data_IF_654745720120
#
_entry.id   IF_654745720120
#
_cell.length_a   1.000
_cell.length_b   1.000
_cell.length_c   1.000
_cell.angle_alpha   90.00
_cell.angle_beta   90.00
_cell.angle_gamma   90.00
#
_symmetry.space_group_name_H-M   'P 1'
#
loop_
_entity.id
_entity.type
_entity.pdbx_description
1 polymer ?
#
# COMPACT_ATOMS: atom_id res chain seq x y z
N UNK A 1 3.38 19.92 17.43
CA UNK A 1 2.49 20.25 17.17
C UNK A 1 2.49 20.44 15.46
N UNK A 2 2.05 19.05 14.64
CA UNK A 2 2.09 18.79 13.17
C UNK A 2 0.67 19.38 12.92
N UNK A 3 0.80 21.01 11.98
CA UNK A 3 -0.31 21.44 11.51
C UNK A 3 -0.90 19.87 10.59
N UNK A 4 -2.10 19.63 11.15
CA UNK A 4 -3.05 19.11 10.09
C UNK A 4 -3.35 19.56 9.19
N UNK A 5 -3.03 19.17 7.48
CA UNK A 5 -4.35 20.16 7.04
C UNK A 5 -5.99 20.31 7.60
N UNK A 6 -6.30 21.31 7.93
CA UNK A 6 -7.85 21.86 8.81
C UNK A 6 -8.41 21.74 7.27
N UNK A 7 -9.67 20.56 7.48
CA UNK A 7 -10.74 20.77 6.58
C UNK A 7 -11.13 22.09 6.26
N UNK A 8 -11.69 23.15 7.23
CA UNK A 8 -12.36 24.13 7.04
C UNK A 8 -11.50 25.25 6.66
N UNK A 9 -9.97 25.11 6.40
CA UNK A 9 -9.03 26.03 5.76
C UNK A 9 -9.18 26.12 4.55
N UNK A 10 -8.94 24.32 4.11
CA UNK A 10 -8.43 23.98 2.58
C UNK A 10 -10.13 24.76 2.23
N UNK A 11 -11.31 24.36 2.12
CA UNK A 11 -12.46 24.71 1.46
C UNK A 11 -12.52 26.00 1.46
N UNK A 12 -12.54 26.93 2.69
CA UNK A 12 -12.41 28.39 2.50
C UNK A 12 -11.22 29.55 1.53
N UNK A 13 -10.26 28.06 0.92
CA UNK A 13 -9.55 29.20 0.03
C UNK A 13 -10.19 29.46 -1.44
N UNK A 14 -9.87 30.15 -1.91
CA UNK A 14 -10.49 30.43 -3.67
C UNK A 14 -9.53 29.81 -4.43
N UNK A 15 -9.83 28.18 -4.66
CA UNK A 15 -8.98 27.45 -5.42
C UNK A 15 -9.02 27.57 -6.98
N UNK A 16 -9.92 28.29 -7.09
CA UNK A 16 -10.73 28.77 -8.76
C UNK A 16 -9.63 29.65 -9.42
N UNK A 17 -9.31 30.79 -8.50
CA UNK A 17 -8.55 31.61 -8.47
C UNK A 17 -6.86 31.51 -8.49
N UNK A 18 -6.24 30.64 -8.25
CA UNK A 18 -4.89 29.51 -8.36
C UNK A 18 -4.26 29.32 -9.69
N UNK A 19 -3.61 28.91 -9.46
CA UNK A 19 -2.49 28.28 -11.09
C UNK A 19 -1.93 26.99 -10.70
N UNK A 20 -2.63 26.56 -9.84
CA UNK A 20 -2.22 25.31 -9.19
C UNK A 20 -2.14 24.21 -9.83
N UNK A 21 -0.53 23.65 -10.64
CA UNK A 21 -0.74 22.59 -11.40
C UNK A 21 -0.03 21.13 -10.93
N UNK A 22 0.32 21.33 -9.47
CA UNK A 22 0.54 19.88 -9.12
C UNK A 22 0.20 20.43 -7.34
N UNK A 23 -0.73 18.80 -7.29
CA UNK A 23 -1.16 18.82 -5.61
C UNK A 23 -0.65 17.28 -4.89
N UNK A 24 0.16 17.44 -3.83
CA UNK A 24 0.36 16.59 -3.15
C UNK A 24 -0.44 16.62 -1.86
N UNK A 25 -1.99 15.55 -1.54
CA UNK A 25 -2.11 15.58 -0.57
C UNK A 25 -1.94 14.27 0.22
N UNK A 26 -1.13 13.15 0.18
CA UNK A 26 -0.85 12.04 0.17
C UNK A 26 -1.10 11.70 2.04
N UNK A 27 -1.54 10.59 2.29
CA UNK A 27 -1.41 10.35 3.56
C UNK A 27 -2.34 11.78 4.77
N UNK A 28 -2.99 12.35 4.00
CA UNK A 28 -3.85 13.45 4.94
C UNK A 28 -5.16 13.19 5.17
N UNK A 29 -5.62 13.78 6.30
CA UNK A 29 -6.65 13.78 7.20
C UNK A 29 -7.96 14.29 6.61
N UNK A 30 -8.05 14.87 4.85
CA UNK A 30 -8.64 15.07 4.83
C UNK A 30 -10.16 14.31 3.85
N UNK A 31 -11.52 14.97 5.20
CA UNK A 31 -12.68 14.33 4.23
C UNK A 31 -13.41 14.77 3.05
N UNK A 32 -14.10 13.66 2.38
CA UNK A 32 -14.26 13.15 0.95
C UNK A 32 -15.16 14.79 0.52
N UNK A 33 -15.66 15.22 1.48
CA UNK A 33 -16.54 16.99 1.25
C UNK A 33 -15.63 17.57 0.61
N UNK A 34 -14.52 17.88 1.36
CA UNK A 34 -13.39 18.89 1.60
C UNK A 34 -12.37 18.17 -0.38
N UNK A 35 -12.27 16.84 -0.38
CA UNK A 35 -11.60 16.54 -1.24
C UNK A 35 -12.35 16.93 -2.60
N UNK A 36 -13.34 16.61 -2.47
CA UNK A 36 -14.89 16.81 -3.30
C UNK A 36 -14.32 18.40 -3.26
N UNK A 37 -14.71 19.57 -2.56
CA UNK A 37 -14.13 20.93 -2.73
C UNK A 37 -13.25 21.32 -3.44
N UNK A 38 -11.84 21.07 -2.85
CA UNK A 38 -10.77 21.14 -3.35
C UNK A 38 -10.65 21.02 -4.76
N UNK A 39 -11.10 19.22 -5.52
CA UNK A 39 -10.91 18.99 -6.77
C UNK A 39 -11.33 19.40 -8.09
N UNK A 40 -13.00 19.44 -7.27
CA UNK A 40 -13.50 20.42 -8.38
C UNK A 40 -13.23 22.44 -8.79
N UNK A 41 -12.59 22.42 -7.59
CA UNK A 41 -11.96 24.05 -8.17
C UNK A 41 -10.38 24.01 -8.50
N UNK A 42 -9.68 23.18 -9.06
CA UNK A 42 -8.46 23.16 -9.70
C UNK A 42 -8.32 22.60 -10.97
N UNK A 43 -9.06 23.81 -11.58
CA UNK A 43 -8.72 23.71 -13.49
C UNK A 43 -7.91 23.48 -13.65
N UNK A 44 -7.04 24.05 -13.45
CA UNK A 44 -5.21 23.72 -14.04
C UNK A 44 -4.42 22.73 -13.64
N UNK A 45 -5.06 21.50 -12.85
CA UNK A 45 -4.39 20.75 -12.17
C UNK A 45 -3.86 19.46 -13.59
N UNK A 46 -2.60 19.64 -13.06
CA UNK A 46 -2.00 18.21 -14.13
C UNK A 46 -1.10 17.19 -13.16
N UNK A 47 -0.80 17.22 -11.75
CA UNK A 47 -0.52 16.37 -11.49
C UNK A 47 -0.89 16.46 -10.05
N UNK A 48 -1.42 15.03 -9.72
CA UNK A 48 -1.98 14.66 -8.54
C UNK A 48 -1.32 13.76 -7.66
N UNK A 49 -1.25 13.59 -6.50
CA UNK A 49 -0.75 12.43 -5.36
C UNK A 49 -1.72 12.40 -4.44
N UNK A 50 -2.71 11.79 -4.65
CA UNK A 50 -4.02 11.45 -3.43
C UNK A 50 -3.88 10.37 -2.80
N UNK A 51 -2.77 9.36 -3.13
CA UNK A 51 -2.11 8.08 -2.16
C UNK A 51 -2.61 7.99 -0.63
N UNK A 52 -2.48 6.95 -0.28
CA UNK A 52 -2.75 6.34 1.08
C UNK A 52 -4.35 7.11 1.54
N UNK A 53 -5.33 8.40 0.50
CA UNK A 53 -6.43 8.45 1.13
C UNK A 53 -7.53 7.58 1.53
N UNK A 54 -8.02 7.66 2.77
CA UNK A 54 -9.25 6.42 3.21
C UNK A 54 -10.52 7.66 2.29
N UNK A 55 -10.53 8.58 2.36
CA UNK A 55 -11.48 9.80 1.97
C UNK A 55 -11.77 9.66 0.83
N UNK A 56 -10.40 9.43 -0.22
CA UNK A 56 -11.04 9.16 -1.24
C UNK A 56 -11.71 8.16 -2.03
N UNK A 57 -12.81 8.84 -2.36
CA UNK A 57 -13.91 7.66 -2.24
C UNK A 57 -14.58 7.67 -4.17
N UNK A 58 -15.52 6.95 -4.60
CA UNK A 58 -15.94 6.79 -5.64
C UNK A 58 -16.98 8.32 -5.95
N UNK A 59 -17.54 8.63 -4.72
CA UNK A 59 -18.27 9.95 -4.96
C UNK A 59 -17.39 11.09 -5.08
N UNK A 60 -16.30 10.65 -4.49
CA UNK A 60 -15.04 12.27 -4.69
C UNK A 60 -14.63 11.92 -6.34
N UNK A 61 -14.46 10.66 -6.73
CA UNK A 61 -13.84 10.69 -8.24
C UNK A 61 -15.18 11.11 -9.41
N UNK A 62 -16.58 10.53 -8.90
CA UNK A 62 -17.80 11.14 -9.37
C UNK A 62 -18.07 12.68 -9.54
N UNK A 63 -17.77 13.05 -8.72
CA UNK A 63 -18.01 14.52 -8.20
C UNK A 63 -16.71 15.83 -9.24
N UNK A 64 -15.56 14.73 -9.29
CA UNK A 64 -14.45 15.62 -9.85
C UNK A 64 -14.42 15.53 -11.17
N UNK A 65 -15.02 14.10 -11.80
CA UNK A 65 -15.32 13.87 -13.32
C UNK A 65 -16.41 14.50 -13.99
N UNK A 66 -17.37 15.17 -13.22
CA UNK A 66 -18.67 15.29 -13.29
C UNK A 66 -18.24 17.24 -13.60
N UNK A 67 -17.28 17.63 -12.60
CA UNK A 67 -16.91 19.06 -12.85
C UNK A 67 -16.19 19.32 -14.06
N UNK A 68 -15.68 18.35 -14.54
CA UNK A 68 -14.75 18.91 -15.77
C UNK A 68 -12.90 19.39 -15.36
N UNK A 69 -12.64 19.70 -14.29
CA UNK A 69 -11.43 20.18 -13.59
C UNK A 69 -10.24 18.86 -14.11
N UNK A 70 -10.60 17.75 -14.20
CA UNK A 70 -9.31 16.47 -14.90
C UNK A 70 -8.89 16.83 -16.07
N UNK A 71 -9.75 17.88 -16.91
CA UNK A 71 -9.14 18.10 -18.47
C UNK A 71 -7.98 18.33 -18.74
N UNK A 72 -6.74 18.77 -17.79
CA UNK A 72 -5.36 18.62 -17.85
C UNK A 72 -4.43 17.97 -17.61
N UNK A 73 -5.12 16.95 -16.52
CA UNK A 73 -4.37 16.05 -15.73
C UNK A 73 -3.73 14.96 -16.34
N UNK A 74 -2.36 14.89 -16.09
CA UNK A 74 -1.26 14.17 -17.15
C UNK A 74 -0.47 13.08 -15.91
N UNK A 75 -0.88 13.40 -14.82
CA UNK A 75 -0.46 12.26 -13.71
C UNK A 75 -0.94 12.57 -12.58
N UNK A 76 -1.39 10.69 -12.09
CA UNK A 76 -2.45 10.40 -10.90
C UNK A 76 -1.65 9.37 -10.03
N UNK A 77 -1.48 9.33 -9.00
CA UNK A 77 -1.43 8.69 -8.15
C UNK A 77 -2.79 8.82 -6.77
N UNK A 78 -3.29 6.87 -7.12
CA UNK A 78 -4.45 6.77 -6.26
C UNK A 78 -3.85 5.72 -5.27
N UNK A 79 -2.58 5.19 -4.98
CA UNK A 79 -1.80 4.24 -4.41
C UNK A 79 -2.41 3.85 -2.57
N UNK A 80 -3.20 2.71 -2.76
CA UNK A 80 -3.75 2.40 -1.73
C UNK A 80 -4.91 3.01 -1.34
N UNK A 81 -5.32 3.52 -2.25
CA UNK A 81 -7.12 4.18 -1.78
C UNK A 81 -8.47 3.11 -1.99
N UNK A 82 -8.35 2.40 -0.93
CA UNK A 82 -9.20 1.35 -0.82
C UNK A 82 -10.44 1.37 -1.19
N UNK A 83 -11.06 2.63 -0.88
CA UNK A 83 -12.72 3.36 -0.66
C UNK A 83 -13.15 3.50 -2.44
N UNK A 84 -11.91 3.07 -3.87
CA UNK A 84 -12.16 3.23 -4.95
C UNK A 84 -12.31 1.83 -5.54
N UNK A 85 -13.66 1.81 -6.08
CA UNK A 85 -14.02 0.58 -7.26
C UNK A 85 -13.79 0.28 -8.32
N UNK A 86 -13.70 -0.85 -9.03
CA UNK A 86 -13.18 -0.94 -10.59
C UNK A 86 -13.82 0.01 -11.35
N UNK A 87 -14.80 0.27 -11.07
CA UNK A 87 -15.74 0.90 -12.02
C UNK A 87 -15.05 2.19 -12.10
N UNK A 88 -15.20 2.91 -11.28
CA UNK A 88 -14.80 4.64 -11.09
C UNK A 88 -13.92 4.90 -11.86
N UNK A 89 -12.72 3.74 -11.43
CA UNK A 89 -11.16 3.79 -11.97
C UNK A 89 -11.08 3.33 -13.75
N UNK A 90 -12.58 2.50 -13.97
CA UNK A 90 -12.45 2.27 -15.50
C UNK A 90 -13.10 3.69 -15.64
N UNK A 91 -13.88 4.36 -15.61
CA UNK A 91 -14.61 5.06 -16.13
C UNK A 91 -13.45 6.47 -16.32
N UNK A 92 -12.57 6.94 -15.51
CA UNK A 92 -11.69 7.55 -15.44
C UNK A 92 -10.55 7.42 -16.42
N UNK A 93 -10.55 5.90 -16.56
CA UNK A 93 -8.98 5.66 -17.97
C UNK A 93 -9.85 5.78 -19.18
N UNK A 94 -10.90 5.29 -19.02
CA UNK A 94 -12.12 5.32 -20.74
C UNK A 94 -11.89 6.70 -20.87
N UNK A 95 -12.21 7.59 -19.94
CA UNK A 95 -12.58 8.89 -20.52
C UNK A 95 -10.90 9.97 -20.27
N UNK A 96 -9.71 9.81 -19.15
CA UNK A 96 -8.63 10.43 -19.45
C UNK A 96 -7.68 9.43 -19.74
N UNK A 97 -7.82 8.22 -20.22
CA UNK A 97 -6.14 7.65 -20.01
C UNK A 97 -5.36 7.86 -21.53
N UNK A 98 -6.12 8.60 -22.82
CA UNK A 98 -5.37 8.99 -23.29
C UNK A 98 -4.25 10.38 -23.42
N UNK A 99 -4.52 11.27 -21.86
CA UNK A 99 -4.11 12.52 -21.88
C UNK A 99 -2.90 12.04 -20.88
N UNK A 100 -2.96 10.98 -20.21
CA UNK A 100 -2.20 10.22 -19.03
C UNK A 100 -0.96 9.84 -19.26
N UNK A 101 0.12 10.48 -18.75
CA UNK A 101 1.28 10.01 -18.75
C UNK A 101 1.80 9.51 -17.32
N UNK A 102 1.83 9.39 -16.53
CA UNK A 102 1.50 8.62 -15.33
C UNK A 102 0.28 8.12 -14.38
N UNK A 103 0.24 6.95 -14.24
CA UNK A 103 -1.01 6.36 -13.77
C UNK A 103 -0.26 5.52 -12.18
N UNK A 104 -0.55 5.79 -11.21
CA UNK A 104 -0.14 4.77 -10.31
C UNK A 104 -1.57 4.09 -9.42
N UNK A 105 -2.03 3.00 -9.52
CA UNK A 105 -2.95 2.59 -8.79
C UNK A 105 -2.54 0.82 -8.01
N UNK A 106 -1.21 1.42 -7.62
CA UNK A 106 -0.50 0.82 -6.89
C UNK A 106 -1.32 0.41 -5.59
N UNK A 107 -1.22 -1.32 -4.64
CA UNK A 107 -2.01 -1.27 -3.48
C UNK A 107 -3.46 -1.52 -3.34
N UNK A 108 -3.92 -1.59 -4.77
CA UNK A 108 -5.48 -1.91 -5.30
C UNK A 108 -5.63 -3.61 -5.32
N UNK A 109 -5.84 -4.12 -4.25
CA UNK A 109 -5.97 -5.76 -4.21
C UNK A 109 -7.33 -6.27 -5.17
N UNK A 110 -7.94 -5.14 -5.76
CA UNK A 110 -8.91 -5.77 -6.47
C UNK A 110 -8.51 -5.17 -7.94
N UNK A 111 -7.82 -4.97 -8.30
CA UNK A 111 -7.32 -4.37 -10.00
C UNK A 111 -6.74 -5.39 -10.19
N UNK A 112 -7.41 -6.54 -11.05
CA UNK A 112 -6.76 -7.88 -11.33
C UNK A 112 -6.57 -7.57 -12.98
N UNK A 113 -5.80 -8.84 -13.49
CA UNK A 113 -5.78 -9.36 -14.75
C UNK A 113 -7.07 -8.91 -16.01
N UNK A 114 -7.94 -9.08 -15.31
CA UNK A 114 -9.01 -8.71 -16.46
C UNK A 114 -9.25 -6.67 -16.48
N UNK A 115 -8.53 -6.49 -15.60
CA UNK A 115 -9.14 -4.75 -15.47
C UNK A 115 -7.67 -4.63 -16.39
N UNK A 116 -7.01 -4.80 -15.82
CA UNK A 116 -5.32 -4.17 -16.57
C UNK A 116 -5.12 -4.21 -18.09
N UNK A 117 -5.90 -5.40 -18.72
CA UNK A 117 -5.73 -5.98 -19.92
C UNK A 117 -7.08 -5.11 -20.73
N UNK A 118 -8.00 -4.84 -20.49
CA UNK A 118 -8.90 -3.98 -20.51
C UNK A 118 -8.08 -2.31 -20.70
N UNK A 119 -7.63 -2.16 -19.23
CA UNK A 119 -7.22 -0.70 -19.31
C UNK A 119 -6.27 -0.14 -19.80
N UNK A 120 -4.94 -0.98 -20.19
CA UNK A 120 -3.53 -0.54 -20.28
C UNK A 120 -3.61 -0.22 -22.31
N UNK A 121 -4.55 -0.87 -22.74
CA UNK A 121 -5.03 -0.21 -24.46
C UNK A 121 -5.27 1.29 -24.53
N UNK A 122 -5.74 1.71 -23.39
CA UNK A 122 -6.60 3.07 -23.06
C UNK A 122 -5.40 4.47 -22.85
N UNK A 123 -3.92 3.91 -22.51
CA UNK A 123 -3.15 4.73 -21.99
C UNK A 123 -2.39 4.65 -23.34
N UNK A 124 -2.68 5.35 -24.53
CA UNK A 124 -1.31 5.59 -25.33
C UNK A 124 -0.30 6.37 -25.25
N UNK A 125 -0.02 7.36 -24.01
CA UNK A 125 0.93 8.13 -23.80
C UNK A 125 1.79 7.86 -22.54
N UNK A 126 1.07 6.98 -22.23
CA UNK A 126 1.59 6.35 -20.58
C UNK A 126 3.60 6.66 -20.64
N UNK A 127 4.26 7.14 -19.95
CA UNK A 127 5.81 7.11 -19.40
C UNK A 127 5.70 6.31 -17.92
N UNK A 128 4.71 6.28 -17.19
CA UNK A 128 4.95 5.89 -15.77
C UNK A 128 3.63 5.00 -15.74
N UNK A 129 3.85 3.90 -14.96
CA UNK A 129 2.43 2.63 -14.55
C UNK A 129 3.33 1.87 -13.13
N UNK A 130 2.39 2.06 -12.56
CA UNK A 130 2.55 1.20 -11.50
C UNK A 130 1.38 0.45 -11.05
N UNK A 131 1.14 -1.02 -10.84
CA UNK A 131 0.55 -1.60 -10.77
C UNK A 131 0.62 -2.61 -9.62
N UNK A 132 -0.45 -3.08 -9.40
CA UNK A 132 0.19 -4.88 -8.25
C UNK A 132 -0.14 -3.81 -6.37
N UNK A 133 0.08 -5.07 -5.93
CA UNK A 133 -0.02 -4.91 -4.73
C UNK A 133 1.30 -4.98 -4.32
N UNK A 134 2.08 -4.79 -3.30
CA UNK A 134 3.36 -4.94 -2.56
C UNK A 134 2.90 -6.28 -1.27
N UNK A 135 4.49 -7.38 -1.21
CA UNK A 135 4.44 -8.29 -0.59
C UNK A 135 4.32 -7.42 0.98
N UNK A 136 3.58 -7.95 1.76
CA UNK A 136 3.31 -7.30 3.20
C UNK A 136 1.72 -6.75 3.25
N UNK A 137 1.14 -6.24 2.34
CA UNK A 137 -0.30 -6.17 2.49
C UNK A 137 -1.35 -6.71 3.18
N UNK A 138 -2.63 -6.06 4.09
CA UNK A 138 -3.32 -6.90 4.78
C UNK A 138 -3.91 -8.27 3.78
N UNK A 139 -4.20 -7.55 2.52
CA UNK A 139 -5.51 -8.14 2.00
C UNK A 139 -4.05 -9.19 0.72
N UNK A 140 -4.02 -10.56 0.81
CA UNK A 140 -3.54 -11.68 0.09
C UNK A 140 -4.35 -11.40 -0.96
N UNK A 141 -3.78 -11.46 -2.28
CA UNK A 141 -4.37 -11.85 -3.16
C UNK A 141 -4.59 -12.90 -3.94
N UNK A 142 -5.95 -13.65 -3.87
CA UNK A 142 -5.97 -14.88 -3.99
C UNK A 142 -5.82 -15.56 -5.36
N UNK A 143 -6.35 -14.53 -6.42
CA UNK A 143 -5.42 -15.05 -7.59
C UNK A 143 -4.36 -14.55 -8.29
N UNK A 144 -3.99 -15.70 -8.90
CA UNK A 144 -2.80 -15.79 -10.07
C UNK A 144 -3.20 -14.67 -11.10
N UNK A 145 -2.02 -14.28 -10.89
CA UNK A 145 -2.48 -13.36 -11.94
C UNK A 145 -0.86 -13.84 -13.52
N UNK A 146 -1.51 -13.87 -14.93
CA UNK A 146 -0.52 -14.22 -16.13
C UNK A 146 0.27 -12.42 -16.31
N UNK A 147 1.05 -13.16 -15.37
CA UNK A 147 2.53 -11.41 -16.29
C UNK A 147 2.54 -11.29 -17.37
N UNK A 148 2.65 -12.20 -17.96
CA UNK A 148 3.19 -12.69 -19.70
C UNK A 148 1.83 -12.16 -20.82
N UNK A 149 1.07 -11.79 -20.31
CA UNK A 149 -0.33 -10.76 -21.07
C UNK A 149 0.11 -9.37 -20.87
N UNK A 150 0.32 -9.32 -19.76
CA UNK A 150 0.30 -7.32 -18.97
C UNK A 150 1.54 -7.47 -19.96
N UNK A 151 2.83 -7.80 -20.16
CA UNK A 151 4.03 -7.58 -20.85
C UNK A 151 3.96 -7.27 -22.08
N UNK A 152 3.18 -8.10 -23.18
CA UNK A 152 2.38 -8.11 -24.32
C UNK A 152 2.20 -6.89 -24.57
N UNK A 153 1.06 -6.77 -23.63
CA UNK A 153 -0.11 -6.05 -23.45
C UNK A 153 0.59 -4.44 -23.39
N UNK A 154 1.49 -4.08 -22.60
CA UNK A 154 1.83 -3.41 -22.49
C UNK A 154 2.97 -2.88 -23.74
N UNK A 155 3.91 -4.02 -24.37
CA UNK A 155 4.51 -4.04 -25.52
C UNK A 155 4.19 -2.87 -26.64
N UNK A 156 2.66 -3.92 -26.78
CA UNK A 156 1.39 -3.51 -27.94
C UNK A 156 1.11 -1.83 -27.81
N UNK A 157 1.18 -1.61 -26.44
CA UNK A 157 0.03 -0.18 -26.24
C UNK A 157 0.70 1.03 -26.02
N UNK A 158 1.93 0.70 -25.18
CA UNK A 158 2.97 1.95 -24.72
C UNK A 158 4.14 1.86 -25.04
N UNK A 159 4.50 2.76 -25.85
CA UNK A 159 5.61 2.54 -26.63
C UNK A 159 6.47 3.97 -25.90
N UNK A 160 5.83 4.75 -25.29
CA UNK A 160 6.72 5.59 -24.90
C UNK A 160 6.99 5.76 -23.22
N UNK A 161 6.83 4.43 -22.80
CA UNK A 161 6.92 3.74 -21.31
C UNK A 161 8.67 4.06 -20.90
N UNK A 162 8.67 4.53 -19.83
CA UNK A 162 9.98 5.06 -19.42
C UNK A 162 9.96 3.87 -17.98
N UNK A 163 9.07 3.86 -17.40
CA UNK A 163 8.90 3.48 -15.78
C UNK A 163 7.93 2.45 -15.77
N UNK A 164 8.39 1.13 -15.74
CA UNK A 164 7.37 0.07 -15.42
C UNK A 164 7.80 -0.35 -13.90
N UNK A 165 6.66 -0.28 -12.67
CA UNK A 165 6.43 -1.12 -11.79
C UNK A 165 5.30 -2.01 -11.94
N UNK A 166 5.81 -3.21 -11.36
CA UNK A 166 4.97 -4.16 -10.78
C UNK A 166 5.05 -4.58 -9.90
N UNK A 167 4.03 -4.44 -8.52
CA UNK A 167 4.33 -5.12 -7.33
C UNK A 167 3.83 -6.28 -6.95
N UNK A 168 3.35 -7.33 -7.81
CA UNK A 168 2.50 -8.67 -7.11
C UNK A 168 3.99 -9.25 -6.65
N UNK A 169 3.68 -10.20 -5.83
CA UNK A 169 4.78 -11.15 -5.42
C UNK A 169 5.01 -12.44 -6.01
N UNK A 170 6.19 -12.89 -6.04
CA UNK A 170 6.52 -14.30 -6.65
C UNK A 170 5.31 -15.74 -6.62
N UNK A 171 4.59 -15.41 -5.10
CA UNK A 171 3.29 -16.25 -5.27
C UNK A 171 2.44 -15.83 -6.11
N UNK A 172 1.74 -14.56 -6.11
CA UNK A 172 0.59 -14.17 -7.36
C UNK A 172 0.98 -14.58 -8.98
N UNK A 173 2.35 -14.36 -8.91
CA UNK A 173 3.15 -14.23 -10.30
C UNK A 173 2.92 -15.42 -11.35
N UNK A 174 2.12 -15.60 -12.55
CA UNK A 174 2.52 -16.72 -12.65
C UNK A 174 2.93 -16.54 -14.43
N UNK A 175 3.84 -17.12 -14.70
CA UNK A 175 4.77 -17.43 -16.05
C UNK A 175 5.25 -17.89 -16.88
N UNK A 176 5.31 -18.18 -17.96
CA UNK A 176 5.54 -19.47 -18.66
C UNK A 176 7.43 -19.83 -19.52
N UNK A 177 7.40 -20.80 -19.88
CA UNK A 177 8.71 -21.44 -20.20
C UNK A 177 8.91 -20.32 -21.33
N UNK A 178 8.41 -19.25 -21.93
CA UNK A 178 8.30 -18.09 -23.13
C UNK A 178 8.31 -16.80 -22.82
N UNK A 179 8.18 -16.43 -21.24
CA UNK A 179 8.23 -15.15 -20.92
C UNK A 179 9.62 -14.72 -21.43
N UNK A 180 10.70 -15.10 -22.19
CA UNK A 180 11.52 -14.27 -22.80
C UNK A 180 11.32 -13.93 -23.96
N UNK A 181 10.55 -14.54 -24.36
CA UNK A 181 10.41 -13.61 -25.74
C UNK A 181 9.18 -12.75 -25.61
N UNK A 182 8.25 -12.70 -24.46
CA UNK A 182 7.33 -11.48 -24.05
C UNK A 182 8.25 -10.10 -23.41
N UNK A 183 9.28 -10.19 -23.14
CA UNK A 183 10.59 -9.46 -22.39
C UNK A 183 11.32 -8.93 -23.85
N UNK A 184 11.71 -9.43 -24.41
CA UNK A 184 12.41 -9.24 -25.79
C UNK A 184 11.22 -8.32 -26.67
N UNK A 185 10.50 -8.39 -26.73
CA UNK A 185 8.87 -7.53 -27.30
C UNK A 185 8.94 -6.42 -26.43
N UNK A 186 8.75 -6.76 -25.77
CA UNK A 186 8.62 -5.71 -24.78
C UNK A 186 9.80 -4.50 -24.87
N UNK A 187 11.47 -4.71 -24.87
CA UNK A 187 12.64 -4.51 -25.14
C UNK A 187 12.76 -3.75 -26.15
N UNK A 188 11.92 -4.15 -27.55
CA UNK A 188 11.75 -3.68 -28.78
C UNK A 188 10.72 -2.77 -29.28
N UNK A 189 9.96 -3.12 -28.48
CA UNK A 189 8.44 -1.64 -28.32
C UNK A 189 8.88 -0.52 -27.69
N UNK A 190 9.13 -0.93 -26.54
CA UNK A 190 9.84 0.63 -25.71
C UNK A 190 10.74 0.54 -25.38
N UNK A 191 11.13 2.05 -26.49
CA UNK A 191 12.61 1.88 -26.84
C UNK A 191 13.35 3.09 -25.68
N UNK A 192 12.00 3.29 -24.85
CA UNK A 192 12.50 4.49 -23.69
C UNK A 192 12.68 4.28 -22.68
N UNK A 193 12.44 2.72 -22.35
CA UNK A 193 12.42 1.91 -20.64
C UNK A 193 13.76 1.94 -20.19
N UNK A 194 13.51 3.09 -19.26
CA UNK A 194 14.75 3.22 -18.61
C UNK A 194 14.89 2.29 -16.87
N UNK A 195 13.40 2.08 -16.68
CA UNK A 195 13.42 1.48 -14.91
C UNK A 195 12.44 0.30 -15.10
N UNK A 196 12.91 -0.89 -15.13
CA UNK A 196 11.36 -1.56 -13.98
C UNK A 196 11.57 -2.21 -12.53
N UNK A 197 10.83 -2.10 -12.45
CA UNK A 197 10.71 -2.16 -10.99
C UNK A 197 9.48 -3.71 -10.55
N UNK A 198 10.53 -4.81 -9.79
CA UNK A 198 9.26 -6.15 -9.99
C UNK A 198 9.61 -6.38 -8.29
N UNK A 199 8.74 -7.41 -8.04
CA UNK A 199 9.21 -8.04 -6.62
C UNK A 199 10.07 -9.00 -6.60
N UNK A 200 10.94 -9.58 -5.36
CA UNK A 200 11.73 -10.38 -5.25
C UNK A 200 11.00 -11.49 -6.00
N UNK A 201 11.91 -12.87 -6.68
CA UNK A 201 11.29 -13.25 -7.17
C UNK A 201 11.84 -14.02 -8.44
N UNK A 202 11.36 -15.19 -8.60
CA UNK A 202 11.68 -15.74 -10.30
C UNK A 202 11.56 -15.03 -11.34
N UNK A 203 10.61 -13.96 -11.29
CA UNK A 203 10.05 -13.43 -12.21
C UNK A 203 11.07 -12.64 -12.63
N UNK A 204 11.50 -11.78 -11.30
CA UNK A 204 12.93 -10.55 -11.44
C UNK A 204 14.01 -11.39 -11.97
N UNK A 205 14.07 -12.46 -11.40
CA UNK A 205 15.66 -12.83 -11.59
C UNK A 205 15.62 -13.07 -13.43
N UNK A 206 14.50 -13.84 -13.97
CA UNK A 206 14.42 -13.49 -15.43
C UNK A 206 14.59 -12.73 -15.89
N UNK A 207 13.96 -11.47 -16.02
CA UNK A 207 13.51 -10.33 -16.46
C UNK A 207 15.27 -9.56 -16.04
N UNK A 208 15.68 -9.48 -15.08
CA UNK A 208 17.05 -9.21 -14.80
C UNK A 208 17.89 -9.74 -15.95
N UNK A 209 18.07 -10.90 -15.73
CA UNK A 209 19.04 -11.78 -16.94
C UNK A 209 18.88 -11.64 -18.20
N UNK A 210 17.25 -11.10 -18.60
CA UNK A 210 16.84 -10.87 -19.85
C UNK A 210 17.56 -9.54 -20.43
N UNK A 211 17.35 -8.28 -19.43
CA UNK A 211 18.04 -6.99 -19.76
C UNK A 211 19.67 -6.76 -19.45
N UNK A 212 20.30 -7.75 -18.47
CA UNK A 212 21.46 -7.82 -18.68
C UNK A 212 22.54 -8.48 -19.83
N UNK A 213 21.99 -9.40 -20.31
CA UNK A 213 22.71 -9.77 -21.85
C UNK A 213 22.40 -8.98 -22.90
N UNK A 214 21.60 -8.35 -22.47
CA UNK A 214 21.15 -7.17 -23.37
C UNK A 214 21.66 -6.19 -23.74
N UNK A 215 22.71 -5.32 -23.21
CA UNK A 215 23.48 -4.87 -23.01
C UNK A 215 22.51 -3.17 -23.11
N UNK A 216 21.98 -3.32 -22.06
CA UNK A 216 20.72 -1.89 -22.70
C UNK A 216 21.10 -1.28 -21.13
N UNK A 217 20.33 0.43 -21.10
CA UNK A 217 21.14 1.65 -20.02
C UNK A 217 19.52 0.91 -19.21
N UNK A 218 18.86 -0.15 -19.33
CA UNK A 218 17.56 0.04 -18.89
C UNK A 218 17.82 -0.37 -17.31
N UNK A 219 17.77 0.03 -16.30
CA UNK A 219 17.37 -0.69 -14.63
C UNK A 219 16.42 -1.62 -14.46
N UNK A 220 16.79 -2.90 -14.29
CA UNK A 220 15.98 -3.90 -13.46
C UNK A 220 16.19 -3.38 -12.18
N UNK A 221 15.07 -3.31 -11.36
CA UNK A 221 15.30 -3.04 -9.61
C UNK A 221 14.01 -4.11 -9.02
N UNK A 222 14.57 -4.83 -7.79
CA UNK A 222 13.58 -5.16 -6.60
C UNK A 222 12.82 -4.01 -6.30
N UNK A 223 11.94 -3.82 -5.91
CA UNK A 223 11.05 -3.03 -4.75
C UNK A 223 11.81 -3.25 -3.49
N UNK A 224 12.24 -3.84 -2.99
CA UNK A 224 12.84 -4.34 -2.02
C UNK A 224 14.37 -3.98 -1.99
N UNK A 225 14.72 -2.88 -0.73
CA UNK A 225 16.15 -2.82 -1.04
C UNK A 225 16.90 -3.62 0.10
N UNK A 226 17.12 -4.98 -1.03
CA UNK A 226 17.82 -6.08 0.04
C UNK A 226 19.30 -5.51 -0.37
N UNK A 227 19.84 -5.59 0.55
CA UNK A 227 21.53 -4.85 0.70
C UNK A 227 21.92 -6.74 0.65
N UNK A 228 23.17 -6.77 0.09
CA UNK A 228 23.69 -7.86 -0.64
C UNK A 228 24.02 -9.24 0.95
N UNK A 229 23.39 -8.85 1.59
CA UNK A 229 23.51 -9.95 3.15
C UNK A 229 21.89 -10.16 3.51
N UNK A 230 21.21 -10.30 3.03
CA UNK A 230 19.83 -11.20 3.73
C UNK A 230 19.20 -10.21 4.92
N UNK A 231 19.75 -8.90 5.36
CA UNK A 231 19.06 -8.55 6.32
C UNK A 231 18.44 -7.47 6.13
N UNK A 232 16.91 -7.00 5.80
CA UNK A 232 15.86 -6.15 5.57
C UNK A 232 16.34 -4.89 6.61
N UNK A 233 16.55 -3.51 5.67
CA UNK A 233 16.42 -2.58 7.13
C UNK A 233 15.67 -1.42 5.61
N UNK A 234 14.71 -1.05 7.00
CA UNK A 234 13.32 0.20 7.07
C UNK A 234 14.51 1.58 6.87
N UNK A 235 13.83 2.15 6.05
CA UNK A 235 14.28 3.77 6.29
C UNK A 235 13.24 4.15 7.35
N UNK A 236 13.97 4.41 8.59
CA UNK A 236 13.95 5.50 9.68
C UNK A 236 12.99 7.12 9.17
N UNK A 237 11.83 7.35 8.89
CA UNK A 237 11.36 8.30 8.86
C UNK A 237 11.27 9.08 10.48
N UNK A 238 11.91 9.46 10.32
CA UNK A 238 11.77 10.56 11.67
C UNK A 238 10.75 12.01 11.76
N UNK A 239 10.04 11.21 12.26
CA UNK A 239 8.08 11.96 12.30
C UNK A 239 8.06 12.14 14.22
N UNK A 240 8.44 13.86 14.15
CA UNK A 240 8.44 14.43 15.78
C UNK A 240 6.91 14.83 16.38
N UNK A 241 6.54 13.24 17.11
CA UNK A 241 4.70 14.10 17.39
C UNK A 241 4.87 14.53 18.66
N UNK A 242 4.53 15.72 18.83
CA UNK A 242 3.97 16.82 20.12
C UNK A 242 2.74 17.01 20.81
N UNK A 243 2.19 16.29 22.01
CA UNK A 243 0.95 15.90 22.64
C UNK A 243 0.07 16.81 22.45
N UNK A 244 -1.09 16.62 22.65
CA UNK A 244 -2.14 17.26 23.78
C UNK A 244 -3.59 16.36 23.45
N UNK A 245 -3.79 16.09 25.14
CA UNK A 245 -4.88 15.17 26.00
C UNK A 245 -6.20 15.92 26.03
N UNK A 246 -6.75 15.99 25.91
CA UNK A 246 -8.40 16.39 26.54
C UNK A 246 -9.29 15.01 26.53
N UNK A 247 -9.92 14.55 27.83
CA UNK A 247 -11.44 13.74 27.88
C UNK A 247 -12.25 14.58 27.62
N UNK A 248 -13.42 13.84 27.17
CA UNK A 248 -14.21 13.23 28.38
C UNK A 248 -16.07 12.84 27.35
N UNK A 249 -16.47 11.54 27.59
CA UNK A 249 -17.64 11.56 28.55
C UNK A 249 -18.75 10.27 27.24
N UNK A 250 -18.68 9.18 27.66
CA UNK A 250 -20.05 7.88 27.40
C UNK A 250 -21.14 8.43 26.78
N UNK A 251 -21.13 7.66 25.69
CA UNK A 251 -22.94 7.11 25.35
C UNK A 251 -22.60 5.53 25.05
N UNK A 252 -23.12 4.77 25.74
CA UNK A 252 -23.36 3.51 25.73
C UNK A 252 -24.06 2.50 24.48
N UNK A 253 -23.61 2.26 23.31
CA UNK A 253 -24.38 1.30 22.42
C UNK A 253 -23.20 -0.17 22.62
N UNK A 254 -23.46 -1.16 23.28
CA UNK A 254 -22.98 -2.43 23.31
C UNK A 254 -23.00 -2.86 21.75
N UNK A 255 -22.18 -2.51 21.40
CA UNK A 255 -21.86 -3.44 19.60
C UNK A 255 -20.57 -4.53 20.04
N UNK A 256 -20.74 -6.13 19.63
CA UNK A 256 -19.94 -7.03 19.93
C UNK A 256 -18.39 -6.42 19.58
N UNK A 257 -17.73 -7.34 20.96
CA UNK A 257 -16.41 -7.24 20.18
C UNK A 257 -15.98 -7.80 19.00
N UNK A 258 -15.86 -7.60 18.00
CA UNK A 258 -15.19 -7.92 16.68
C UNK A 258 -14.42 -6.77 16.09
N UNK A 259 -13.40 -6.08 16.95
CA UNK A 259 -12.51 -5.54 15.98
C UNK A 259 -10.86 -5.64 16.87
N UNK A 260 -10.08 -6.81 16.72
CA UNK A 260 -9.07 -6.72 17.24
C UNK A 260 -8.13 -5.57 16.49
N UNK A 261 -7.95 -5.26 17.47
CA UNK A 261 -6.87 -3.51 16.76
C UNK A 261 -5.55 -4.26 16.43
N UNK A 262 -5.13 -3.90 14.75
CA UNK A 262 -3.77 -4.64 14.66
C UNK A 262 -3.04 -4.51 15.27
N UNK A 263 -2.22 -3.43 16.11
CA UNK A 263 -1.36 -3.61 17.46
C UNK A 263 -1.85 -4.66 18.60
N UNK A 264 -3.03 -5.09 19.06
CA UNK A 264 -3.50 -6.15 19.65
C UNK A 264 -2.79 -7.23 19.36
N UNK A 265 -3.22 -7.58 17.87
CA UNK A 265 -2.77 -8.93 17.23
C UNK A 265 -1.46 -9.23 17.49
N UNK A 266 -0.40 -7.96 16.98
CA UNK A 266 0.96 -8.34 16.93
C UNK A 266 1.39 -8.32 18.85
N UNK A 267 0.83 -7.51 19.54
CA UNK A 267 1.20 -7.54 20.56
C UNK A 267 0.96 -9.08 21.14
N UNK A 268 -0.47 -9.75 21.11
CA UNK A 268 -0.61 -11.11 21.07
C UNK A 268 -0.04 -12.46 20.52
N UNK A 269 0.87 -11.88 19.16
CA UNK A 269 1.07 -12.85 18.40
C UNK A 269 3.12 -13.34 19.52
N UNK A 270 3.84 -12.04 20.06
CA UNK A 270 4.29 -11.79 20.47
C UNK A 270 5.06 -12.47 21.55
N UNK A 271 3.70 -12.03 22.37
CA UNK A 271 3.44 -13.03 24.19
C UNK A 271 3.09 -14.70 23.80
N UNK A 272 2.66 -14.95 22.61
CA UNK A 272 2.55 -16.53 22.67
C UNK A 272 3.87 -16.84 22.32
N UNK A 273 4.62 -16.23 21.55
CA UNK A 273 6.08 -16.43 20.82
C UNK A 273 6.89 -16.59 21.68
N UNK A 274 6.70 -15.82 22.61
CA UNK A 274 7.88 -15.77 24.11
C UNK A 274 7.40 -16.73 25.29
N UNK A 275 5.72 -17.25 25.74
CA UNK A 275 5.53 -17.95 26.38
C UNK A 275 5.16 -19.44 26.26
N UNK A 276 5.17 -19.43 24.56
CA UNK A 276 5.01 -20.89 23.88
C UNK A 276 6.13 -21.61 24.65
N UNK A 277 7.66 -21.13 24.65
CA UNK A 277 9.20 -21.96 24.61
C UNK A 277 8.90 -22.08 25.97
N UNK A 278 8.20 -21.47 26.99
CA UNK A 278 8.57 -21.40 28.35
C UNK A 278 7.92 -21.65 28.96
N UNK A 279 6.37 -22.35 28.59
CA UNK A 279 5.39 -23.15 29.37
C UNK A 279 6.30 -23.95 30.28
N UNK A 280 5.61 -23.72 31.60
CA UNK A 280 5.75 -24.53 32.96
C UNK A 280 7.73 -23.95 33.43
N UNK A 281 7.76 -22.55 33.06
CA UNK A 281 8.62 -21.74 33.73
C UNK A 281 7.88 -20.89 34.91
N UNK A 282 9.05 -19.74 35.54
CA UNK A 282 7.86 -18.71 36.43
C UNK A 282 7.61 -17.92 35.55
N UNK A 283 6.51 -17.25 35.73
CA UNK A 283 5.65 -16.39 35.38
C UNK A 283 6.50 -14.92 35.10
N UNK A 284 7.00 -14.84 36.14
CA UNK A 284 8.19 -13.39 36.25
C UNK A 284 8.93 -13.65 34.94
N UNK A 285 9.96 -15.06 34.87
CA UNK A 285 10.38 -14.86 34.00
C UNK A 285 10.13 -14.63 32.81
N UNK A 286 8.81 -14.77 32.03
CA UNK A 286 7.72 -15.12 30.91
C UNK A 286 7.43 -13.27 30.70
N UNK A 287 7.46 -12.63 31.83
CA UNK A 287 7.04 -11.18 31.96
C UNK A 287 8.23 -10.38 31.75
N UNK A 288 9.67 -10.42 31.81
CA UNK A 288 10.92 -10.48 31.77
C UNK A 288 11.01 -10.63 30.20
N UNK A 289 11.18 -11.52 29.68
CA UNK A 289 11.29 -12.01 28.47
C UNK A 289 10.34 -11.40 27.32
N UNK A 290 9.21 -11.57 27.77
CA UNK A 290 8.07 -10.42 26.59
C UNK A 290 8.40 -9.16 26.78
N UNK A 291 8.90 -8.34 27.87
CA UNK A 291 8.87 -7.03 27.99
C UNK A 291 10.25 -6.70 27.24
N UNK A 292 10.85 -7.67 27.50
CA UNK A 292 12.18 -7.32 26.67
C UNK A 292 12.36 -7.26 25.02
N UNK A 293 11.59 -8.85 24.34
CA UNK A 293 11.48 -8.90 23.15
C UNK A 293 10.59 -7.44 22.60
N UNK A 294 9.07 -7.27 23.39
CA UNK A 294 8.57 -6.33 22.98
C UNK A 294 9.29 -4.98 22.82
N UNK A 295 9.91 -4.37 23.54
CA UNK A 295 10.65 -2.86 23.35
C UNK A 295 11.65 -3.37 22.37
N UNK A 296 12.19 -4.37 21.94
CA UNK A 296 12.69 -4.75 20.89
C UNK A 296 12.29 -4.60 19.41
N UNK A 297 10.93 -5.21 19.33
CA UNK A 297 9.86 -5.08 18.18
C UNK A 297 9.37 -3.78 17.72
N UNK A 298 8.62 -3.03 19.08
CA UNK A 298 7.99 -1.67 18.80
C UNK A 298 9.03 -0.70 18.99
N UNK A 299 9.73 -0.43 18.85
CA UNK A 299 10.88 0.27 18.28
C UNK A 299 10.72 1.94 18.56
N UNK A 300 9.55 2.24 19.45
CA UNK A 300 9.03 3.42 19.69
C UNK A 300 8.92 4.36 20.68
N UNK A 301 8.84 5.31 21.13
CA UNK A 301 8.82 6.36 22.58
C UNK A 301 7.69 5.77 22.80
N UNK A 302 7.72 5.16 24.12
CA UNK A 302 6.83 5.06 24.93
C UNK A 302 6.59 3.26 25.10
N UNK A 303 7.20 2.33 24.34
CA UNK A 303 7.02 0.72 24.06
C UNK A 303 7.54 0.28 25.40
N UNK A 304 8.09 0.98 26.56
CA UNK A 304 8.06 0.55 28.12
C UNK A 304 6.88 0.22 28.42
N UNK A 305 5.91 1.73 28.63
CA UNK A 305 4.49 1.39 29.14
C UNK A 305 3.51 0.75 28.62
N UNK A 306 3.85 0.98 27.39
CA UNK A 306 2.74 -0.19 26.08
C UNK A 306 3.08 -1.55 26.30
N UNK A 307 4.09 -2.51 26.60
CA UNK A 307 4.22 -3.46 26.79
C UNK A 307 3.98 -4.02 28.24
N UNK A 308 4.37 -3.10 29.32
CA UNK A 308 3.81 -3.64 30.55
C UNK A 308 2.38 -3.21 31.18
N UNK A 309 1.91 -2.81 30.12
CA UNK A 309 0.49 -2.15 30.24
C UNK A 309 0.01 -4.11 30.04
N UNK A 310 0.58 -4.30 28.66
CA UNK A 310 -0.23 -5.29 27.81
C UNK A 310 0.31 -6.65 28.44
N UNK A 311 1.06 -6.56 29.29
CA UNK A 311 1.45 -7.39 30.20
C UNK A 311 0.78 -7.94 31.48
N UNK A 312 0.82 -6.65 32.01
CA UNK A 312 -0.32 -7.07 33.09
C UNK A 312 -1.99 -7.00 32.99
N UNK A 313 -2.51 -6.58 31.49
CA UNK A 313 -3.86 -6.61 31.26
C UNK A 313 -3.92 -8.33 30.33
N UNK A 314 -3.02 -8.42 29.46
CA UNK A 314 -3.63 -9.88 28.44
C UNK A 314 -2.08 -10.58 28.96
N UNK A 315 -0.89 -11.24 29.24
CA UNK A 315 -0.37 -12.41 29.05
C UNK A 315 -0.71 -13.30 30.03
N UNK A 316 -1.51 -13.25 31.37
CA UNK A 316 -1.52 -14.47 32.09
C UNK A 316 -3.12 -15.21 31.09
N UNK A 317 -3.64 -14.91 30.57
CA UNK A 317 -4.72 -15.36 29.70
C UNK A 317 -4.44 -16.15 28.35
N UNK A 318 -3.43 -15.71 28.09
CA UNK A 318 -2.35 -16.58 26.85
C UNK A 318 -1.61 -17.77 27.59
N UNK A 319 -1.06 -17.70 29.05
CA UNK A 319 -0.29 -18.26 28.99
C UNK A 319 -1.32 -19.56 29.89
N UNK A 320 -2.38 -19.03 29.99
CA UNK A 320 -3.32 -19.84 30.58
C UNK A 320 -3.74 -21.36 29.09
N UNK A 321 -4.17 -20.66 28.19
CA UNK A 321 -4.47 -20.77 27.18
C UNK A 321 -3.24 -22.20 26.52
N UNK A 322 -2.33 -21.64 26.49
CA UNK A 322 -1.13 -22.53 26.12
C UNK A 322 -0.69 -23.56 27.10
N UNK A 323 -1.04 -23.63 28.32
CA UNK A 323 -0.70 -24.27 29.31
C UNK A 323 -2.22 -25.77 29.23
N UNK A 324 -3.63 -24.84 28.77
CA UNK A 324 -4.59 -25.65 28.46
C UNK A 324 -4.36 -26.55 26.91
N UNK A 325 -2.92 -26.30 26.63
CA UNK A 325 -2.65 -27.21 25.30
C UNK A 325 -3.66 -26.38 24.44
N UNK A 326 -3.68 -25.03 23.81
CA UNK A 326 -4.45 -24.76 22.74
C UNK A 326 -3.13 -24.56 21.90
N UNK A 327 -2.92 -24.69 20.61
CA UNK A 327 -1.89 -24.55 20.15
C UNK A 327 -1.34 -23.32 19.38
N UNK A 328 -0.06 -23.25 19.56
CA UNK A 328 0.58 -21.46 19.42
C UNK A 328 -0.31 -20.53 18.65
N UNK A 329 -0.63 -21.23 17.17
CA UNK A 329 -1.18 -20.54 16.25
C UNK A 329 -2.47 -20.22 16.56
N UNK A 330 -3.48 -20.88 17.52
CA UNK A 330 -4.76 -20.55 17.36
C UNK A 330 -5.18 -19.51 18.97
N UNK A 331 -3.85 -19.37 19.86
CA UNK A 331 -4.07 -18.73 21.00
C UNK A 331 -4.97 -17.14 20.77
N UNK A 332 -3.95 -16.52 20.21
CA UNK A 332 -4.97 -15.08 19.80
C UNK A 332 -6.08 -15.10 18.75
N UNK A 333 -6.39 -16.00 18.13
CA UNK A 333 -7.96 -15.62 17.59
C UNK A 333 -8.50 -16.50 18.81
N UNK A 334 -8.54 -17.26 19.57
CA UNK A 334 -9.40 -17.86 20.71
C UNK A 334 -9.68 -16.89 21.71
N UNK A 335 -8.70 -16.20 21.93
CA UNK A 335 -8.55 -14.68 22.80
C UNK A 335 -8.93 -13.41 22.40
N UNK A 336 -9.49 -13.83 20.78
CA UNK A 336 -10.22 -12.25 19.99
C UNK A 336 -8.78 -11.09 20.01
N UNK A 337 -7.27 -11.39 20.07
CA UNK A 337 -6.82 -10.82 20.15
C UNK A 337 -6.50 -10.83 18.61
N UNK A 338 -6.35 -11.45 17.87
CA UNK A 338 -6.50 -11.77 16.32
C UNK A 338 -7.53 -12.63 15.93
#
# INVERSE_FOLDING_TARGET
MFAALDNSTIKAIEWEKTRIEELDVKGTELSSDTLISLLTRLPHLRWLDASWLESMTDQVMEAWMQSGALTNLQYINLDTCDSLNEASLTELIVRHGPQLYGLCLGGQHKLLEYFWMNMIPQLKNIRVIVMGIAEDCCAKVAAKIHIDQFIDCIAQNCPRLTRLEIRWDDDTLRFSDKSSKFIDVLRMKCLMLHSIVLSDGQYYELVRSNFERADRMSVVRCNILSPPNGKRYFPKMRTLILLAVAATVCLSLVIPPAQSNVAECVMCKIAVRVAAPSIGKDTQVIEQDFDKECKKELKMPLADKECEKYVNEHLDPIIHELESGTAPKDVCKKLHGC
#
